data_IF_244951600567
#
_entry.id   IF_244951600567
#
_cell.length_a   1.000
_cell.length_b   1.000
_cell.length_c   1.000
_cell.angle_alpha   90.00
_cell.angle_beta   90.00
_cell.angle_gamma   90.00
#
_symmetry.space_group_name_H-M   'P 1'
#
loop_
_entity.id
_entity.type
_entity.pdbx_description
1 polymer ?
#
# COMPACT_ATOMS: atom_id res chain seq x y z
N UNK A 1 -0.44 1.62 -7.11
CA UNK A 1 -0.35 0.36 -5.94
C UNK A 1 0.21 1.01 -4.56
N UNK A 2 -0.39 0.11 -3.94
CA UNK A 2 -0.15 0.55 -2.49
C UNK A 2 1.04 -1.12 -1.95
N UNK A 3 2.24 -0.65 -1.53
CA UNK A 3 3.10 -1.67 -1.63
C UNK A 3 3.92 -1.78 0.56
N UNK A 4 3.25 -2.76 1.35
CA UNK A 4 4.32 -2.85 2.44
C UNK A 4 5.56 -2.85 2.39
N UNK A 5 6.43 -3.64 1.38
CA UNK A 5 7.81 -3.64 1.11
C UNK A 5 8.62 -2.29 0.63
N UNK A 6 9.75 -2.52 1.37
CA UNK A 6 10.51 -0.85 0.58
C UNK A 6 11.14 -1.32 -0.71
N UNK A 7 11.26 -2.46 -0.98
CA UNK A 7 12.15 -3.07 -2.44
C UNK A 7 11.06 -4.19 -3.12
N UNK A 8 11.32 -4.14 -4.64
CA UNK A 8 11.23 -5.12 -5.23
C UNK A 8 9.24 -4.59 -5.78
N UNK A 9 8.87 -5.72 -6.25
CA UNK A 9 7.52 -5.42 -7.19
C UNK A 9 6.29 -5.66 -6.21
N UNK A 10 5.17 -4.79 -5.87
CA UNK A 10 3.94 -5.29 -5.51
C UNK A 10 3.08 -6.54 -5.93
N UNK A 11 2.98 -7.68 -4.94
CA UNK A 11 1.92 -8.84 -5.32
C UNK A 11 1.09 -8.06 -6.16
N UNK A 12 0.27 -7.24 -5.66
CA UNK A 12 -0.53 -6.16 -6.46
C UNK A 12 -0.86 -6.21 -7.75
N UNK A 13 0.11 -5.75 -7.81
CA UNK A 13 0.68 -5.18 -9.30
C UNK A 13 1.37 -6.15 -10.36
N UNK A 14 1.80 -7.29 -9.97
CA UNK A 14 1.57 -8.75 -10.44
C UNK A 14 0.83 -9.41 -11.24
N UNK A 15 -0.63 -9.16 -9.66
CA UNK A 15 -1.75 -10.03 -10.23
C UNK A 15 -2.66 -9.15 -10.74
N UNK A 16 -2.63 -8.08 -10.40
CA UNK A 16 -2.81 -7.41 -11.84
C UNK A 16 -2.67 -7.70 -13.25
N UNK A 17 -1.53 -7.34 -13.21
CA UNK A 17 -1.05 -8.35 -14.65
C UNK A 17 -1.23 -9.31 -15.17
N UNK A 18 -1.03 -10.40 -14.14
CA UNK A 18 -1.50 -11.36 -14.28
C UNK A 18 -3.18 -12.07 -14.82
N UNK A 19 -3.77 -10.97 -14.47
CA UNK A 19 -5.63 -11.32 -14.76
C UNK A 19 -5.96 -10.80 -15.85
N UNK A 20 -5.42 -9.37 -15.90
CA UNK A 20 -5.53 -8.65 -16.54
C UNK A 20 -4.96 -7.97 -17.88
N UNK A 21 -3.58 -8.40 -18.03
CA UNK A 21 -2.93 -8.76 -18.82
C UNK A 21 -2.66 -6.82 -19.30
N UNK A 22 -3.17 -6.10 -18.51
CA UNK A 22 -3.03 -4.79 -18.54
C UNK A 22 -2.09 -3.83 -17.59
N UNK A 23 -1.40 -2.91 -17.71
CA UNK A 23 -0.53 -1.47 -17.17
C UNK A 23 -1.23 -0.33 -17.35
N UNK A 24 -1.41 0.77 -16.56
CA UNK A 24 -1.80 1.82 -16.87
C UNK A 24 -0.51 2.30 -16.86
N UNK A 25 -0.37 3.79 -17.89
CA UNK A 25 0.34 4.33 -18.73
C UNK A 25 1.22 4.96 -17.30
N UNK A 26 0.77 5.44 -16.02
CA UNK A 26 1.69 5.75 -15.36
C UNK A 26 1.51 5.14 -14.65
N UNK A 27 2.58 4.23 -13.40
CA UNK A 27 2.45 3.28 -12.61
C UNK A 27 3.27 3.91 -10.88
N UNK A 28 2.59 4.16 -10.25
CA UNK A 28 3.17 4.71 -9.25
C UNK A 28 3.39 3.86 -7.99
N UNK A 29 3.83 3.22 -7.37
CA UNK A 29 4.23 2.37 -6.29
C UNK A 29 4.64 3.02 -4.50
N UNK A 30 3.95 3.04 -4.52
CA UNK A 30 3.46 3.85 -3.33
C UNK A 30 3.65 3.19 -2.00
N UNK A 31 4.60 3.18 -1.13
CA UNK A 31 4.75 3.09 0.06
C UNK A 31 4.96 3.94 1.55
N UNK A 32 4.29 3.37 2.82
CA UNK A 32 4.35 4.17 3.66
C UNK A 32 5.28 3.28 4.92
N UNK A 33 6.02 4.66 5.56
CA UNK A 33 7.46 4.09 6.63
C UNK A 33 6.93 4.88 7.77
N UNK A 34 6.48 4.70 8.52
CA UNK A 34 6.26 4.82 9.74
C UNK A 34 8.24 4.86 10.44
N UNK A 35 9.04 6.02 10.87
CA UNK A 35 10.13 5.78 11.67
C UNK A 35 10.16 6.12 13.07
N UNK A 36 10.81 5.83 14.08
CA UNK A 36 10.80 5.70 15.21
C UNK A 36 10.91 6.97 15.81
N UNK A 37 11.21 8.16 14.98
CA UNK A 37 10.68 9.77 15.46
C UNK A 37 9.32 10.56 15.55
N UNK A 38 9.38 11.40 16.76
CA UNK A 38 7.56 11.40 16.89
C UNK A 38 7.13 12.52 15.60
N UNK A 39 8.01 13.00 14.64
CA UNK A 39 7.55 13.88 14.13
C UNK A 39 8.69 13.69 12.60
N UNK A 40 8.75 14.06 11.74
CA UNK A 40 9.15 14.09 10.36
C UNK A 40 8.92 15.43 9.09
N UNK A 41 10.10 15.69 9.09
CA UNK A 41 10.20 17.04 8.73
C UNK A 41 9.79 16.71 7.03
N UNK A 42 8.89 18.14 6.82
CA UNK A 42 8.30 17.93 5.17
C UNK A 42 9.68 17.94 4.28
N UNK A 43 10.75 18.21 4.03
CA UNK A 43 11.65 18.21 3.50
C UNK A 43 12.09 16.62 3.25
N UNK A 44 12.32 15.89 4.61
CA UNK A 44 12.15 14.26 4.30
C UNK A 44 11.08 13.56 4.29
N UNK A 45 9.98 13.61 4.04
CA UNK A 45 8.73 13.16 4.01
C UNK A 45 8.38 12.47 2.82
N UNK A 46 9.19 12.94 1.99
CA UNK A 46 8.51 12.13 0.29
C UNK A 46 9.95 11.82 0.08
N UNK A 47 10.30 10.63 -1.11
CA UNK A 47 11.57 10.36 -1.32
C UNK A 47 10.71 9.59 -2.96
N UNK A 48 10.93 10.16 -3.84
CA UNK A 48 10.54 10.01 -5.13
C UNK A 48 11.70 9.03 -6.05
N UNK A 49 11.72 8.05 -6.81
CA UNK A 49 12.40 7.18 -7.89
C UNK A 49 11.74 7.03 -9.00
N UNK A 50 12.03 7.41 -10.37
CA UNK A 50 11.73 7.25 -11.48
C UNK A 50 12.85 6.11 -11.82
N UNK A 51 11.76 4.79 -12.72
CA UNK A 51 12.03 3.95 -13.24
C UNK A 51 11.87 3.85 -14.38
N UNK A 52 12.93 2.94 -15.87
CA UNK A 52 12.72 2.79 -17.12
C UNK A 52 12.93 3.66 -17.65
N UNK A 53 13.35 3.75 -19.50
CA UNK A 53 13.50 4.64 -20.20
C UNK A 53 12.41 5.30 -20.62
N UNK A 54 11.31 5.03 -19.88
CA UNK A 54 9.92 6.03 -20.56
C UNK A 54 9.68 6.56 -19.65
N UNK A 55 10.49 6.87 -18.14
CA UNK A 55 10.16 7.93 -17.05
C UNK A 55 8.49 7.55 -16.25
N UNK A 56 7.71 6.23 -16.65
CA UNK A 56 6.12 6.47 -15.98
C UNK A 56 6.46 5.27 -15.04
N UNK A 57 7.71 4.83 -14.39
CA UNK A 57 6.87 3.99 -13.16
C UNK A 57 8.14 4.41 -12.02
N UNK A 58 7.39 5.06 -11.36
CA UNK A 58 7.49 5.96 -10.09
C UNK A 58 7.80 5.02 -8.89
N UNK A 59 8.47 5.04 -7.98
CA UNK A 59 8.49 4.33 -6.27
C UNK A 59 8.71 5.47 -5.31
N UNK A 60 7.16 5.97 -4.78
CA UNK A 60 6.98 7.08 -3.68
C UNK A 60 7.42 6.15 -2.41
N UNK A 61 8.33 6.74 -1.84
CA UNK A 61 8.37 6.65 -0.26
C UNK A 61 7.73 7.88 0.72
N UNK A 62 6.43 7.55 1.87
CA UNK A 62 6.01 8.49 2.24
C UNK A 62 7.02 8.29 3.74
N UNK A 63 7.49 8.92 4.49
CA UNK A 63 7.59 9.06 5.64
C UNK A 63 6.92 9.33 6.68
N UNK A 64 6.78 8.94 7.71
CA UNK A 64 5.89 9.76 8.74
C UNK A 64 6.41 8.92 10.30
N UNK A 65 6.50 10.26 10.75
CA UNK A 65 6.38 9.56 12.68
C UNK A 65 5.71 9.06 13.50
N UNK A 66 6.04 8.38 13.98
CA UNK A 66 5.01 7.77 15.10
C UNK A 66 3.84 8.36 15.48
N UNK A 67 3.94 9.83 16.11
CA UNK A 67 3.07 11.00 16.05
C UNK A 67 2.49 11.11 14.93
N UNK A 68 2.51 10.88 13.99
CA UNK A 68 2.22 11.87 13.11
C UNK A 68 0.90 11.26 12.36
N UNK A 69 -0.15 11.76 12.00
CA UNK A 69 -1.54 11.25 10.80
C UNK A 69 -0.87 11.22 9.70
N UNK A 70 -0.91 9.70 9.46
CA UNK A 70 -0.65 9.16 8.32
C UNK A 70 -1.37 9.37 6.86
N UNK A 71 -1.65 11.05 6.63
CA UNK A 71 -2.58 11.50 5.77
C UNK A 71 -1.86 11.61 4.10
N UNK A 72 -2.00 10.48 3.38
CA UNK A 72 -1.71 10.23 2.15
C UNK A 72 -2.11 11.37 1.00
N UNK A 73 -3.17 11.67 1.16
CA UNK A 73 -3.88 13.14 0.61
C UNK A 73 -2.78 14.54 0.54
N UNK A 74 -2.46 14.44 2.13
CA UNK A 74 -1.65 15.46 2.34
C UNK A 74 0.02 15.54 1.07
N UNK A 75 0.14 13.87 1.87
CA UNK A 75 1.53 13.69 1.56
C UNK A 75 1.89 13.82 -0.21
N UNK A 76 0.49 12.87 -0.91
CA UNK A 76 1.17 13.02 -2.16
C UNK A 76 0.67 14.81 -2.97
N UNK A 77 0.30 15.89 -2.15
CA UNK A 77 0.63 17.20 -2.58
C UNK A 77 2.21 17.80 -2.80
N UNK A 78 2.37 16.59 -1.73
CA UNK A 78 4.63 17.19 -1.71
C UNK A 78 5.20 16.77 -2.82
N UNK A 79 4.74 15.63 -3.29
CA UNK A 79 5.58 14.74 -4.40
C UNK A 79 5.01 15.77 -5.45
N UNK A 80 4.22 16.84 -6.33
CA UNK A 80 4.13 17.65 -6.81
C UNK A 80 5.42 18.45 -7.04
N UNK A 81 5.93 18.77 -6.02
CA UNK A 81 6.98 19.57 -5.73
C UNK A 81 8.48 19.07 -6.20
N UNK A 82 8.24 17.96 -6.16
CA UNK A 82 9.67 16.65 -6.30
C UNK A 82 8.87 16.15 -7.74
N UNK A 83 8.68 16.90 -8.86
CA UNK A 83 8.27 16.63 -9.76
C UNK A 83 7.44 15.65 -10.49
N UNK A 84 6.32 15.01 -9.67
CA UNK A 84 5.81 13.67 -9.95
C UNK A 84 4.04 14.75 -9.26
N UNK A 85 3.92 14.86 -10.89
CA UNK A 85 1.84 15.59 -10.26
C UNK A 85 1.43 14.05 -10.31
N UNK A 86 0.71 14.24 -8.93
CA UNK A 86 -0.76 13.47 -8.99
C UNK A 86 -1.95 14.04 -8.84
N UNK A 87 -2.46 13.79 -9.57
CA UNK A 87 -4.37 14.46 -9.29
C UNK A 87 -4.98 13.58 -8.49
N UNK A 88 -5.44 13.85 -7.27
CA UNK A 88 -6.38 12.97 -6.81
C UNK A 88 -7.26 12.50 -7.43
N UNK A 89 -7.75 13.26 -8.11
CA UNK A 89 -9.13 12.90 -8.80
C UNK A 89 -8.79 11.95 -9.81
N UNK A 90 -8.27 11.68 -10.34
CA UNK A 90 -8.45 10.89 -11.76
C UNK A 90 -6.91 9.25 -11.63
N UNK A 91 -6.25 9.28 -9.82
CA UNK A 91 -5.20 8.37 -9.62
C UNK A 91 -6.50 7.54 -8.86
N UNK A 92 -6.25 6.18 -9.17
CA UNK A 92 -6.71 4.70 -8.87
C UNK A 92 -5.45 4.20 -7.41
N UNK A 93 -6.02 3.49 -6.60
CA UNK A 93 -5.57 3.74 -5.48
C UNK A 93 -5.56 2.32 -5.19
N UNK A 94 -4.98 1.28 -5.77
CA UNK A 94 -4.80 -0.50 -5.37
C UNK A 94 -4.08 -0.40 -3.82
N UNK A 95 -4.78 -1.70 -3.42
CA UNK A 95 -4.24 -2.23 -2.60
C UNK A 95 -4.73 -3.63 -2.11
N UNK A 96 -3.67 -4.04 -1.35
CA UNK A 96 -3.53 -5.54 -1.24
C UNK A 96 -4.47 -6.08 -0.34
N UNK A 97 -5.71 -6.61 -0.28
CA UNK A 97 -6.46 -7.21 1.04
C UNK A 97 -5.96 -8.71 0.85
N UNK A 98 -5.17 -9.33 2.12
CA UNK A 98 -4.77 -10.31 2.39
C UNK A 98 -5.91 -10.90 3.14
N UNK A 99 -6.14 -11.72 2.31
CA UNK A 99 -7.62 -13.05 3.40
C UNK A 99 -7.00 -14.34 3.86
N UNK A 100 -6.69 -14.29 4.82
CA UNK A 100 -5.67 -15.40 5.37
C UNK A 100 -6.81 -16.99 5.58
N UNK A 101 -6.07 -17.95 5.50
CA UNK A 101 -6.89 -18.91 5.57
C UNK A 101 -5.95 -20.45 6.02
N UNK A 102 -6.42 -21.08 6.73
CA UNK A 102 -5.62 -22.09 6.96
C UNK A 102 -5.94 -23.39 6.13
N UNK A 103 -4.66 -24.25 5.53
CA UNK A 103 -4.73 -25.38 4.81
C UNK A 103 -5.43 -26.52 5.60
N UNK A 104 -5.84 -27.76 5.50
CA UNK A 104 -6.56 -28.52 5.55
C UNK A 104 -5.76 -29.13 7.11
N UNK A 105 -4.43 -29.55 6.65
CA UNK A 105 -3.21 -29.87 7.21
C UNK A 105 -2.45 -29.21 7.78
N UNK A 106 -2.93 -27.98 8.88
CA UNK A 106 -1.89 -27.14 9.30
C UNK A 106 -1.78 -27.67 11.09
N UNK A 107 -0.41 -27.53 11.56
CA UNK A 107 0.02 -27.81 12.47
C UNK A 107 -0.54 -27.30 14.24
N UNK A 108 -1.47 -26.43 13.57
CA UNK A 108 -2.00 -25.67 14.65
C UNK A 108 -3.51 -26.02 15.29
N UNK A 109 -3.81 -26.25 17.07
CA UNK A 109 -4.87 -26.87 17.09
C UNK A 109 -6.34 -25.80 16.26
N UNK A 110 -7.39 -26.67 16.26
CA UNK A 110 -8.59 -25.78 15.84
C UNK A 110 -8.67 -24.57 16.61
N UNK A 111 -8.99 -24.43 17.97
CA UNK A 111 -8.93 -23.27 19.22
C UNK A 111 -8.48 -22.65 18.65
N UNK A 112 -7.29 -22.14 18.43
CA UNK A 112 -5.92 -21.42 18.35
C UNK A 112 -6.17 -20.72 16.36
N UNK A 113 -6.38 -21.45 15.48
CA UNK A 113 -6.80 -21.19 14.35
C UNK A 113 -8.09 -20.60 14.32
N UNK A 114 -9.00 -20.57 15.20
CA UNK A 114 -10.78 -19.96 15.95
C UNK A 114 -10.43 -18.31 16.46
N UNK A 115 -9.35 -18.64 17.41
CA UNK A 115 -9.22 -17.19 17.96
C UNK A 115 -7.99 -16.32 17.22
N UNK A 116 -7.50 -17.09 16.29
CA UNK A 116 -6.20 -16.36 15.57
C UNK A 116 -7.46 -15.27 14.15
N UNK A 117 -8.20 -16.28 13.59
CA UNK A 117 -9.46 -15.69 12.66
C UNK A 117 -9.90 -14.71 13.14
N UNK A 118 -10.86 -14.62 14.34
CA UNK A 118 -11.40 -13.99 15.15
C UNK A 118 -10.29 -12.43 15.45
N UNK A 119 -9.04 -12.80 15.95
CA UNK A 119 -8.33 -11.90 15.93
C UNK A 119 -8.06 -10.50 14.89
N UNK A 120 -7.48 -11.57 13.86
CA UNK A 120 -7.22 -10.83 12.24
C UNK A 120 -8.22 -10.16 12.01
N UNK A 121 -8.97 -10.85 11.93
CA UNK A 121 -10.61 -10.13 11.14
C UNK A 121 -11.07 -8.98 12.16
N UNK A 122 -10.72 -8.84 13.58
CA UNK A 122 -11.11 -7.52 14.02
C UNK A 122 -9.68 -6.46 14.07
N UNK A 123 -8.76 -6.93 13.40
CA UNK A 123 -7.99 -5.69 13.11
C UNK A 123 -8.23 -4.98 12.53
N UNK A 124 -7.71 -3.08 12.22
CA UNK A 124 -8.39 -2.12 11.84
C UNK A 124 -7.53 -2.42 10.40
N UNK A 125 -8.84 -1.76 9.40
CA UNK A 125 -8.42 -1.87 7.80
C UNK A 125 -7.54 -0.53 8.18
N UNK A 126 -5.93 -1.23 6.75
CA UNK A 126 -5.13 0.11 7.01
C UNK A 126 -5.72 1.14 5.87
N UNK A 127 -6.82 0.68 5.18
CA UNK A 127 -7.10 2.32 4.30
C UNK A 127 -7.76 3.31 5.38
N UNK A 128 -8.50 3.01 6.32
CA UNK A 128 -8.96 4.34 7.12
C UNK A 128 -8.18 4.90 7.39
N UNK A 129 -6.85 3.77 8.19
CA UNK A 129 -5.90 4.85 8.58
C UNK A 129 -5.45 5.63 8.04
N UNK A 130 -5.14 5.47 6.42
CA UNK A 130 -4.42 6.46 5.84
C UNK A 130 -5.52 7.76 5.32
N UNK A 131 -6.49 7.85 5.42
CA UNK A 131 -7.54 8.72 4.63
C UNK A 131 -7.59 8.97 3.40
N UNK A 132 -6.96 7.71 2.50
CA UNK A 132 -7.46 7.46 1.41
C UNK A 132 -8.92 7.61 0.72
N UNK A 133 -9.51 8.35 -0.65
CA UNK A 133 -10.74 8.76 -1.02
C UNK A 133 -10.88 7.36 -1.30
N UNK A 134 -12.58 6.49 0.22
CA UNK A 134 -12.41 4.93 -0.95
C UNK A 134 -13.14 5.02 -2.33
N UNK A 135 -13.57 5.96 -2.53
CA UNK A 135 -14.71 5.90 -3.70
C UNK A 135 -13.49 5.56 -5.22
N UNK A 136 -11.99 5.72 -4.51
CA UNK A 136 -10.63 5.66 -5.74
C UNK A 136 -10.01 4.61 -5.52
N UNK A 137 -10.35 3.51 -4.28
CA UNK A 137 -9.54 2.56 -3.81
C UNK A 137 -10.04 1.34 -4.55
N UNK A 138 -9.14 0.73 -5.02
CA UNK A 138 -9.59 -0.76 -5.70
C UNK A 138 -8.70 -2.18 -4.83
N UNK A 139 -9.66 -2.82 -4.19
CA UNK A 139 -9.17 -3.57 -3.30
C UNK A 139 -8.87 -4.93 -3.72
N UNK A 140 -7.73 -5.47 -4.39
CA UNK A 140 -7.63 -6.72 -4.74
C UNK A 140 -6.99 -7.47 -3.72
N UNK A 141 -8.10 -8.53 -3.46
CA UNK A 141 -8.26 -9.96 -2.78
C UNK A 141 -7.17 -10.95 -3.06
N UNK A 142 -6.42 -11.14 -2.45
CA UNK A 142 -5.28 -11.94 -2.46
C UNK A 142 -5.59 -13.32 -1.34
N UNK A 143 -5.46 -14.34 -1.43
CA UNK A 143 -6.11 -15.68 -0.76
C UNK A 143 -4.50 -16.03 0.00
N UNK A 144 -4.23 -16.05 0.78
CA UNK A 144 -2.74 -16.68 1.71
C UNK A 144 -3.28 -18.42 3.08
N UNK A 145 -2.56 -19.32 2.11
CA UNK A 145 -2.93 -20.11 2.55
C UNK A 145 -2.07 -20.27 4.56
N UNK A 146 -2.12 -20.80 5.19
CA UNK A 146 -1.35 -21.17 6.56
C UNK A 146 -0.93 -22.51 6.44
#
# INVERSE_FOLDING_TARGET
YMARSLHGVPQVLLHNLEHNRVIHDKVIVLTLVTKDEPYVDEDYRVKIRAFGDGGNFFRVKLYFGFQEEQDVRRALQLCRHEGLDIDPKTVSFFIGSERLSFRHKNPMPNWQRSLFLFLTHNSSSAIEYFKVPVDRVIELGIRIEL
#
